data_IF_464222387890
#
_entry.id   IF_464222387890
#
_cell.length_a   1.000
_cell.length_b   1.000
_cell.length_c   1.000
_cell.angle_alpha   90.00
_cell.angle_beta   90.00
_cell.angle_gamma   90.00
#
_symmetry.space_group_name_H-M   'P 1'
#
loop_
_entity.id
_entity.type
_entity.pdbx_description
1 polymer ?
#
# COMPACT_ATOMS: atom_id res chain seq x y z
N UNK A 1 8.87 -7.63 -2.94
CA UNK A 1 8.62 -6.80 -4.17
C UNK A 1 8.05 -5.38 -4.12
N UNK A 2 8.67 -4.36 -4.61
CA UNK A 2 7.77 -3.34 -4.95
C UNK A 2 7.83 -2.75 -6.20
N UNK A 3 6.50 -2.71 -6.70
CA UNK A 3 6.51 -1.99 -8.21
C UNK A 3 5.67 -0.52 -7.70
N UNK A 4 6.03 0.28 -8.41
CA UNK A 4 5.88 1.44 -8.94
C UNK A 4 5.68 2.04 -10.45
N UNK A 5 4.30 2.96 -10.06
CA UNK A 5 3.87 3.07 -11.31
C UNK A 5 2.99 4.82 -11.41
N UNK A 6 3.98 5.56 -12.50
CA UNK A 6 3.55 6.12 -12.66
C UNK A 6 1.83 6.34 -13.61
N UNK A 7 0.92 7.48 -12.54
CA UNK A 7 -0.12 7.53 -13.77
C UNK A 7 -0.70 9.31 -14.13
N UNK A 8 -2.02 9.18 -14.92
CA UNK A 8 -2.33 10.57 -14.92
C UNK A 8 -2.46 11.45 -13.79
N UNK A 9 -2.51 12.65 -14.04
CA UNK A 9 -2.36 13.62 -13.05
C UNK A 9 -1.89 13.94 -11.66
N UNK A 10 -0.15 13.45 -11.53
CA UNK A 10 0.42 13.10 -10.71
C UNK A 10 0.22 12.38 -9.38
N UNK A 11 -0.55 11.50 -9.87
CA UNK A 11 -1.00 10.12 -9.11
C UNK A 11 0.21 8.80 -9.40
N UNK A 12 -0.04 7.69 -8.39
CA UNK A 12 0.58 7.28 -8.67
C UNK A 12 0.20 5.65 -7.90
N UNK A 13 0.29 4.28 -8.69
CA UNK A 13 0.18 3.28 -8.39
C UNK A 13 1.19 2.37 -7.59
N UNK A 14 1.17 2.13 -6.34
CA UNK A 14 2.10 1.30 -5.83
C UNK A 14 1.38 -0.67 -5.32
N UNK A 15 2.24 -1.00 -5.69
CA UNK A 15 2.46 -2.81 -5.40
C UNK A 15 3.09 -3.18 -4.39
N UNK A 16 2.67 -3.43 -3.41
CA UNK A 16 4.08 -4.26 -2.57
C UNK A 16 3.51 -5.59 -2.50
N UNK A 17 4.49 -6.72 -2.48
CA UNK A 17 4.37 -8.01 -2.27
C UNK A 17 4.93 -7.90 -1.01
N UNK A 18 4.74 -8.18 0.14
CA UNK A 18 4.93 -8.38 1.39
C UNK A 18 5.13 -9.95 2.22
N UNK A 19 5.56 -10.51 2.71
CA UNK A 19 5.71 -11.39 3.47
C UNK A 19 6.40 -11.15 4.92
N UNK A 20 5.39 -11.63 5.83
CA UNK A 20 5.71 -11.45 7.65
C UNK A 20 4.22 -11.85 8.21
N UNK A 21 4.54 -11.54 9.49
CA UNK A 21 3.51 -11.70 10.43
C UNK A 21 2.07 -10.22 10.39
N UNK A 22 0.75 -11.77 10.11
CA UNK A 22 0.25 -10.57 10.04
C UNK A 22 -0.30 -9.08 10.84
N UNK A 23 0.15 -9.26 12.52
CA UNK A 23 -0.13 -8.25 13.18
C UNK A 23 0.70 -6.87 12.29
N UNK A 24 1.81 -7.20 12.11
CA UNK A 24 3.09 -6.38 11.27
C UNK A 24 2.30 -5.86 10.52
N UNK A 25 2.12 -6.54 9.45
CA UNK A 25 1.01 -6.23 8.17
C UNK A 25 -0.25 -5.54 8.25
N UNK A 26 -1.53 -5.36 9.50
CA UNK A 26 -2.19 -4.91 10.02
C UNK A 26 -1.69 -3.47 10.61
N UNK A 27 -0.84 -3.41 10.80
CA UNK A 27 -0.02 -1.85 11.60
C UNK A 27 -0.03 -1.13 10.46
N UNK A 28 1.05 -1.03 9.47
CA UNK A 28 1.41 -1.11 8.24
C UNK A 28 0.35 -0.58 7.08
N UNK A 29 -0.90 -1.62 7.18
CA UNK A 29 -2.10 -1.03 6.30
C UNK A 29 -2.61 0.06 7.31
N UNK A 30 -2.69 0.29 8.15
CA UNK A 30 -3.26 0.96 9.31
C UNK A 30 -2.90 2.75 8.64
N UNK A 31 -1.38 2.71 9.24
CA UNK A 31 -0.67 3.71 8.35
C UNK A 31 -0.69 4.28 7.02
N UNK A 32 -0.80 3.31 6.62
CA UNK A 32 -1.23 3.89 4.50
C UNK A 32 -2.50 4.40 4.99
N UNK A 33 -3.75 3.65 5.50
CA UNK A 33 -5.28 4.79 5.55
C UNK A 33 -5.42 5.77 6.26
N UNK A 34 -4.22 5.95 7.34
CA UNK A 34 -4.62 7.22 7.85
C UNK A 34 -3.71 8.04 7.26
N UNK A 35 -2.86 8.05 6.28
CA UNK A 35 -1.92 8.95 5.63
C UNK A 35 -2.80 9.88 4.69
N UNK A 36 -2.73 11.41 4.28
CA UNK A 36 -3.33 11.91 4.18
C UNK A 36 -2.94 12.07 2.19
N UNK A 37 -1.86 11.46 2.08
CA UNK A 37 -0.99 11.37 0.39
C UNK A 37 -1.44 9.97 -0.17
N UNK A 38 -2.44 9.26 0.47
CA UNK A 38 -2.90 7.91 0.23
C UNK A 38 -4.37 8.33 -0.21
N UNK A 39 -4.39 8.64 -1.58
CA UNK A 39 -6.03 8.41 -1.80
C UNK A 39 -7.06 6.76 -1.87
N UNK A 40 -6.44 5.79 -2.00
CA UNK A 40 -6.95 4.06 -1.92
C UNK A 40 -5.96 3.17 -1.29
N UNK A 41 -6.12 1.83 -0.62
CA UNK A 41 -5.42 1.15 -0.04
C UNK A 41 -6.26 0.12 0.16
N UNK A 42 -5.35 -0.91 -0.21
CA UNK A 42 -5.89 -2.56 -0.20
C UNK A 42 -4.84 -3.42 0.05
N UNK A 43 -5.23 -4.50 0.97
CA UNK A 43 -4.59 -5.46 1.18
C UNK A 43 -5.41 -6.62 0.74
N UNK A 44 -4.48 -7.67 -0.26
CA UNK A 44 -4.70 -8.61 -1.24
C UNK A 44 -4.03 -9.74 -0.06
N UNK A 45 -5.02 -10.84 0.28
CA UNK A 45 -4.12 -12.18 1.17
C UNK A 45 -3.72 -13.27 -0.05
N UNK A 46 -3.25 -13.96 -0.18
CA UNK A 46 -3.05 -15.25 -1.10
C UNK A 46 -1.68 -15.98 -0.06
#
# INVERSE_FOLDING_TARGET
THIHNNLKEKKCLEIFIIKGEAERIKKLLNLFQTSKNINYVKLIVA
#
